data_IF_791630102099
#
_entry.id   IF_791630102099
#
_cell.length_a   1.000
_cell.length_b   1.000
_cell.length_c   1.000
_cell.angle_alpha   90.00
_cell.angle_beta   90.00
_cell.angle_gamma   90.00
#
_symmetry.space_group_name_H-M   'P 1'
#
loop_
_entity.id
_entity.type
_entity.pdbx_description
1 polymer ?
#
# COMPACT_ATOMS: atom_id res chain seq x y z
N UNK A 1 0.77 5.38 8.20
CA UNK A 1 -0.07 5.80 7.32
C UNK A 1 -0.11 7.36 6.24
N UNK A 2 0.07 7.92 7.09
CA UNK A 2 0.45 9.69 6.35
C UNK A 2 1.32 9.92 5.82
N UNK A 3 2.27 8.61 6.14
CA UNK A 3 3.97 8.92 5.51
C UNK A 3 4.16 8.05 4.31
N UNK A 4 3.46 6.81 4.16
CA UNK A 4 3.06 6.30 3.35
C UNK A 4 2.32 6.83 1.78
N UNK A 5 1.63 7.69 2.08
CA UNK A 5 0.46 8.73 1.36
C UNK A 5 1.47 9.53 1.19
N UNK A 6 2.25 10.30 1.65
CA UNK A 6 3.40 11.03 1.58
C UNK A 6 4.03 10.72 0.22
N UNK A 7 4.61 9.63 0.43
CA UNK A 7 5.93 8.84 -0.80
C UNK A 7 5.12 8.35 -1.35
N UNK A 8 3.52 8.15 -1.54
CA UNK A 8 2.86 7.98 -2.83
C UNK A 8 2.95 9.45 -4.16
N UNK A 9 2.68 10.75 -3.15
CA UNK A 9 2.99 11.71 -3.38
C UNK A 9 3.94 12.28 -4.60
N UNK A 10 5.19 11.96 -3.57
CA UNK A 10 6.33 12.19 -4.95
C UNK A 10 6.68 11.17 -5.81
N UNK A 11 6.39 9.69 -5.55
CA UNK A 11 6.49 8.46 -6.63
C UNK A 11 5.28 8.90 -7.42
N UNK A 12 4.17 8.90 -7.44
CA UNK A 12 3.19 9.29 -8.34
C UNK A 12 3.00 10.39 -8.93
N UNK A 13 2.67 11.12 -10.28
CA UNK A 13 2.22 12.11 -10.72
C UNK A 13 0.53 12.84 -10.04
N UNK A 14 0.05 12.38 -9.00
CA UNK A 14 -1.06 12.40 -8.16
C UNK A 14 -1.23 13.81 -7.39
N UNK A 15 -1.65 14.56 -7.97
CA UNK A 15 -1.76 16.19 -7.21
C UNK A 15 -2.40 16.24 -6.07
N UNK A 16 -1.69 16.52 -5.18
CA UNK A 16 -2.20 17.17 -3.90
C UNK A 16 -3.45 16.81 -3.27
N UNK A 17 -3.15 15.27 -2.91
CA UNK A 17 -4.11 15.36 -2.05
C UNK A 17 -3.41 14.71 -0.48
N UNK A 18 -3.20 14.83 0.78
CA UNK A 18 -3.35 15.01 1.79
C UNK A 18 -4.53 13.46 2.52
N UNK A 19 -5.11 13.20 1.62
CA UNK A 19 -6.61 12.72 1.32
C UNK A 19 -6.59 11.57 0.76
N UNK A 20 -6.74 10.40 1.31
CA UNK A 20 -6.74 9.19 0.91
C UNK A 20 -6.75 7.88 1.21
N UNK A 21 -6.89 6.55 0.66
CA UNK A 21 -7.38 5.62 1.66
C UNK A 21 -5.17 4.83 1.78
N UNK A 22 -4.78 4.16 2.86
CA UNK A 22 -3.87 3.42 2.93
C UNK A 22 -4.07 1.89 3.78
N UNK A 23 -3.55 1.49 2.53
CA UNK A 23 -3.60 -0.48 2.54
C UNK A 23 -2.12 -0.38 3.38
N UNK A 24 -2.30 -0.89 4.76
CA UNK A 24 -0.32 -1.43 4.79
C UNK A 24 -0.87 -2.71 5.13
N UNK A 25 0.19 -3.86 4.76
CA UNK A 25 0.31 -4.99 4.48
C UNK A 25 2.10 -5.29 4.89
N UNK A 26 1.93 -5.74 6.14
CA UNK A 26 3.02 -6.17 6.35
C UNK A 26 3.44 -7.49 6.87
N UNK A 27 4.31 -8.00 7.62
CA UNK A 27 4.94 -9.28 8.30
C UNK A 27 3.52 -10.12 9.49
N UNK A 28 3.04 -9.07 9.59
CA UNK A 28 2.12 -9.63 11.33
C UNK A 28 0.24 -9.31 10.92
N UNK A 29 0.21 -8.11 9.89
CA UNK A 29 -0.92 -7.14 10.11
C UNK A 29 -1.31 -6.57 8.74
N UNK A 30 -2.61 -6.52 8.35
CA UNK A 30 -2.67 -5.43 7.22
C UNK A 30 -3.53 -4.81 7.50
N UNK A 31 -3.48 -3.32 7.77
CA UNK A 31 -4.46 -2.19 8.08
C UNK A 31 -5.12 -1.41 7.10
N UNK A 32 -6.41 -1.15 7.38
CA UNK A 32 -6.67 -0.20 5.78
C UNK A 32 -6.91 1.28 6.61
N UNK A 33 -6.17 2.06 6.48
CA UNK A 33 -6.82 3.50 7.24
C UNK A 33 -7.17 4.61 6.41
N UNK A 34 -8.13 5.31 6.21
CA UNK A 34 -8.66 6.61 5.79
C UNK A 34 -7.92 7.29 6.01
N UNK A 35 -7.45 8.55 5.57
CA UNK A 35 -6.97 9.88 5.58
C UNK A 35 -7.41 11.06 5.10
N UNK A 36 -8.00 11.91 5.88
CA UNK A 36 -8.46 13.23 5.45
C UNK A 36 -7.49 14.36 5.48
N UNK A 37 -7.01 15.09 4.68
CA UNK A 37 -6.25 16.64 4.65
C UNK A 37 -5.26 16.09 5.90
N UNK A 38 -4.78 14.85 5.67
CA UNK A 38 -3.24 14.92 6.58
C UNK A 38 -3.58 14.19 7.83
N UNK A 39 -5.11 13.96 8.41
CA UNK A 39 -5.16 13.48 9.50
C UNK A 39 -6.02 12.03 9.20
N UNK A 40 -6.30 11.38 9.95
CA UNK A 40 -6.37 10.00 9.95
C UNK A 40 -7.80 10.08 11.00
N UNK A 41 -9.28 9.40 9.83
CA UNK A 41 -10.38 8.62 10.23
C UNK A 41 -10.26 7.83 11.19
N UNK A 42 -9.84 8.08 12.68
CA UNK A 42 -9.65 6.91 13.24
C UNK A 42 -10.88 6.20 14.00
N UNK A 43 -12.23 6.28 13.72
CA UNK A 43 -13.18 5.66 13.92
C UNK A 43 -13.50 4.57 12.85
N UNK A 44 -12.97 4.82 11.47
CA UNK A 44 -12.93 4.08 10.50
C UNK A 44 -12.33 3.18 10.27
N UNK A 45 -10.85 3.16 11.31
CA UNK A 45 -9.63 2.13 10.41
C UNK A 45 -9.95 1.07 10.87
N UNK A 46 -10.06 -0.32 10.12
CA UNK A 46 -10.15 -1.41 10.47
C UNK A 46 -8.89 -2.62 9.67
N UNK A 47 -8.52 -3.48 10.35
CA UNK A 47 -7.94 -4.11 9.82
C UNK A 47 -8.40 -5.55 9.35
N UNK A 48 -7.24 -6.45 8.69
CA UNK A 48 -7.57 -7.86 8.14
C UNK A 48 -6.83 -9.05 8.97
N UNK A 49 -6.89 -9.54 9.63
CA UNK A 49 -6.43 -11.16 10.36
C UNK A 49 -5.31 -11.67 9.46
N UNK A 50 -5.23 -11.21 8.26
CA UNK A 50 -4.27 -11.72 7.10
C UNK A 50 -3.09 -10.53 6.82
N UNK A 51 -2.38 -11.41 6.48
CA UNK A 51 -0.44 -10.92 6.48
C UNK A 51 0.19 -11.49 5.70
N UNK A 52 1.68 -11.17 5.44
CA UNK A 52 2.91 -11.81 5.03
C UNK A 52 2.76 -13.35 5.80
N UNK A 53 2.79 -12.97 7.09
CA UNK A 53 2.66 -14.66 8.06
C UNK A 53 2.07 -15.58 7.88
N UNK A 54 0.96 -15.60 7.41
CA UNK A 54 -0.67 -15.91 7.06
C UNK A 54 -0.66 -16.53 5.22
N UNK A 55 0.21 -16.05 4.66
CA UNK A 55 0.32 -16.04 3.33
C UNK A 55 1.19 -17.24 3.43
N UNK A 56 2.32 -17.21 3.57
CA UNK A 56 3.42 -17.90 4.53
C UNK A 56 3.27 -19.53 4.71
N UNK A 57 2.75 -19.17 5.80
CA UNK A 57 1.92 -19.97 6.53
C UNK A 57 0.62 -21.68 5.62
N UNK A 58 0.03 -20.46 4.78
CA UNK A 58 -0.76 -21.10 4.12
C UNK A 58 -0.15 -21.57 2.59
N UNK A 59 0.88 -21.31 2.13
CA UNK A 59 2.04 -21.88 1.39
C UNK A 59 2.89 -22.78 1.94
N UNK A 60 3.32 -22.93 3.06
CA UNK A 60 3.96 -23.82 4.11
C UNK A 60 2.75 -25.05 3.58
N UNK A 61 1.83 -25.24 4.00
CA UNK A 61 0.85 -26.33 4.10
C UNK A 61 0.69 -27.07 3.10
N UNK A 62 0.35 -26.29 1.72
CA UNK A 62 0.22 -26.61 0.42
C UNK A 62 1.35 -27.12 -0.31
N UNK A 63 2.55 -26.99 -0.08
CA UNK A 63 3.62 -27.43 -0.12
C UNK A 63 3.81 -29.15 0.85
N UNK A 64 3.67 -28.87 1.91
CA UNK A 64 3.87 -30.32 2.50
C UNK A 64 3.16 -31.29 2.33
N UNK A 65 1.73 -30.77 1.72
CA UNK A 65 0.91 -31.31 1.45
C UNK A 65 1.13 -32.51 0.14
N UNK A 66 2.03 -32.04 -1.12
CA UNK A 66 2.17 -32.13 -2.12
C UNK A 66 3.79 -32.58 -2.32
N UNK A 67 4.96 -31.99 -1.41
CA UNK A 67 6.12 -32.21 -1.25
C UNK A 67 7.06 -32.77 -0.52
N UNK A 68 7.26 -34.02 -0.09
CA UNK A 68 7.85 -34.45 0.96
C UNK A 68 9.29 -34.46 0.97
N UNK A 69 9.97 -33.61 -0.16
CA UNK A 69 11.17 -33.84 0.21
C UNK A 69 12.08 -32.61 0.77
N UNK A 70 11.05 -31.51 0.95
CA UNK A 70 11.66 -30.42 1.99
C UNK A 70 11.75 -30.79 3.26
N UNK A 71 12.90 -30.35 3.66
CA UNK A 71 13.44 -30.33 5.10
C UNK A 71 12.50 -30.00 5.64
N UNK A 72 12.39 -30.57 7.10
CA UNK A 72 10.83 -29.83 8.17
C UNK A 72 11.53 -29.09 8.44
N UNK A 73 12.87 -28.73 9.16
CA UNK A 73 13.54 -27.22 9.51
C UNK A 73 13.63 -26.60 8.80
N UNK A 74 14.16 -26.25 7.45
CA UNK A 74 13.77 -25.38 6.39
C UNK A 74 12.36 -25.32 5.69
N UNK A 75 10.90 -25.69 6.22
CA UNK A 75 9.83 -25.88 5.45
C UNK A 75 9.69 -24.07 5.60
N UNK A 76 9.98 -24.06 6.35
CA UNK A 76 9.16 -22.40 6.54
C UNK A 76 9.96 -21.54 6.02
N UNK A 77 11.31 -21.78 5.87
CA UNK A 77 12.31 -20.64 5.06
C UNK A 77 11.80 -20.82 3.28
N UNK A 78 11.68 -22.19 2.99
CA UNK A 78 11.20 -22.64 1.67
C UNK A 78 9.92 -21.75 1.31
N UNK A 79 9.11 -22.15 2.14
CA UNK A 79 7.88 -21.57 1.40
C UNK A 79 8.05 -19.83 1.74
N UNK A 80 8.39 -19.18 2.72
CA UNK A 80 9.08 -17.72 2.45
C UNK A 80 9.44 -17.51 0.83
N UNK A 81 10.79 -18.04 0.74
CA UNK A 81 11.80 -17.76 -0.60
C UNK A 81 10.60 -18.09 -1.49
N UNK A 82 9.21 -19.42 -1.87
CA UNK A 82 8.61 -19.68 -2.93
C UNK A 82 7.35 -18.45 -2.71
N UNK A 83 7.05 -17.83 -2.17
CA UNK A 83 6.04 -16.82 -1.66
C UNK A 83 6.92 -15.14 -2.37
N UNK A 84 7.99 -15.14 -1.90
CA UNK A 84 8.62 -13.95 -2.33
C UNK A 84 8.69 -13.97 -3.99
N UNK A 85 9.47 -14.73 -4.07
CA UNK A 85 9.99 -15.24 -5.89
C UNK A 85 9.31 -15.88 -7.01
N UNK A 86 8.25 -15.94 -6.16
CA UNK A 86 7.35 -17.22 -7.60
C UNK A 86 5.57 -16.74 -7.22
N UNK A 87 5.06 -16.30 -5.94
CA UNK A 87 3.63 -15.95 -5.59
C UNK A 87 3.23 -14.45 -6.69
N UNK A 88 2.03 -14.34 -6.96
CA UNK A 88 1.04 -13.45 -7.77
C UNK A 88 -0.22 -13.17 -7.74
N UNK A 89 -0.99 -12.49 -7.53
CA UNK A 89 -2.42 -12.58 -7.91
C UNK A 89 -2.83 -12.86 -9.21
N UNK A 90 -3.82 -13.53 -9.01
CA UNK A 90 -4.45 -14.13 -10.47
C UNK A 90 -5.95 -13.05 -10.92
N UNK A 91 -6.19 -13.36 -11.77
CA UNK A 91 -7.55 -12.44 -12.05
C UNK A 91 -8.62 -13.60 -12.12
N UNK A 92 -8.21 -14.48 -12.01
CA UNK A 92 -9.99 -15.52 -11.76
C UNK A 92 -9.52 -16.94 -11.35
N UNK A 93 -9.33 -17.59 -10.75
CA UNK A 93 -8.52 -18.30 -10.05
C UNK A 93 -9.05 -19.93 -10.72
N UNK A 94 -10.41 -20.10 -11.13
CA UNK A 94 -10.77 -21.31 -11.89
C UNK A 94 -10.07 -21.36 -13.20
N UNK A 95 -10.17 -20.55 -14.05
CA UNK A 95 -9.24 -20.23 -15.15
C UNK A 95 -7.66 -20.30 -15.00
N UNK A 96 -6.94 -20.09 -13.87
CA UNK A 96 -5.91 -20.31 -13.40
C UNK A 96 -5.57 -21.77 -13.52
N UNK A 97 -6.19 -22.59 -12.15
CA UNK A 97 -6.35 -23.99 -12.61
C UNK A 97 -6.39 -24.34 -13.78
N UNK A 98 -7.54 -24.19 -14.66
CA UNK A 98 -7.48 -24.90 -15.98
C UNK A 98 -6.45 -24.92 -16.53
N UNK A 99 -5.49 -23.59 -16.69
CA UNK A 99 -4.43 -23.44 -17.28
C UNK A 99 -3.27 -24.17 -16.40
N UNK A 100 -2.79 -24.58 -15.50
CA UNK A 100 -2.02 -25.61 -14.70
C UNK A 100 -2.19 -27.36 -15.22
N UNK A 101 -4.09 -27.50 -15.04
CA UNK A 101 -4.06 -28.60 -15.20
C UNK A 101 -4.08 -29.36 -17.01
N UNK A 102 -4.01 -27.91 -17.81
CA UNK A 102 -3.61 -28.56 -19.17
C UNK A 102 -2.63 -28.58 -19.70
N UNK A 103 -1.72 -27.97 -19.01
CA UNK A 103 -0.30 -28.02 -19.50
C UNK A 103 0.74 -27.79 -18.04
N UNK A 104 0.68 -28.59 -17.22
CA UNK A 104 1.35 -28.64 -16.01
C UNK A 104 3.16 -28.54 -16.57
N UNK A 105 3.49 -28.91 -17.16
CA UNK A 105 5.45 -29.03 -17.47
C UNK A 105 5.59 -27.51 -17.88
N UNK A 106 5.07 -26.49 -17.95
CA UNK A 106 4.85 -25.23 -18.47
C UNK A 106 4.85 -24.30 -17.28
N UNK A 107 4.37 -25.28 -16.28
CA UNK A 107 3.36 -23.85 -15.71
C UNK A 107 4.27 -23.83 -13.96
N UNK A 108 4.32 -25.18 -13.67
CA UNK A 108 5.17 -25.76 -12.86
C UNK A 108 6.87 -25.68 -12.79
N UNK A 109 6.88 -24.69 -11.93
CA UNK A 109 8.71 -24.31 -11.59
C UNK A 109 9.56 -24.83 -10.41
N UNK A 110 10.40 -25.15 -10.43
CA UNK A 110 11.55 -25.84 -9.72
C UNK A 110 12.01 -24.77 -8.85
N UNK A 111 12.02 -24.88 -7.12
CA UNK A 111 13.22 -24.11 -6.65
C UNK A 111 14.05 -25.55 -5.97
N UNK A 112 14.89 -24.92 -6.41
CA UNK A 112 16.41 -25.93 -5.20
C UNK A 112 16.32 -25.37 -4.51
N UNK A 113 16.65 -25.74 -2.71
CA UNK A 113 17.74 -25.37 -1.57
C UNK A 113 18.76 -26.55 -1.66
N UNK A 114 19.65 -25.97 -0.50
CA UNK A 114 20.48 -27.16 -0.07
C UNK A 114 20.22 -26.95 1.24
N UNK A 115 19.81 -28.34 1.78
CA UNK A 115 19.72 -29.16 3.80
C UNK A 115 21.15 -28.29 3.82
N UNK A 116 20.19 -27.90 5.05
CA UNK A 116 21.08 -27.86 6.18
C UNK A 116 22.08 -28.16 6.67
N UNK A 117 21.74 -29.20 7.37
CA UNK A 117 21.92 -30.47 7.97
C UNK A 117 22.92 -31.74 6.94
N UNK A 118 22.25 -31.89 5.66
CA UNK A 118 23.19 -32.92 5.07
C UNK A 118 23.81 -32.29 4.11
N UNK A 119 23.64 -30.96 3.89
CA UNK A 119 24.61 -29.93 2.54
C UNK A 119 24.18 -30.71 1.46
N UNK A 120 23.41 -31.68 1.47
CA UNK A 120 22.79 -32.20 -0.19
C UNK A 120 21.91 -31.33 -0.90
N UNK A 121 21.58 -31.07 -1.99
CA UNK A 121 20.70 -30.39 -2.72
C UNK A 121 19.29 -31.22 -2.49
N UNK A 122 18.01 -30.12 -2.47
CA UNK A 122 17.12 -30.57 -2.53
C UNK A 122 16.07 -29.73 -3.45
N UNK A 123 15.19 -30.64 -4.23
CA UNK A 123 13.97 -29.85 -5.13
C UNK A 123 12.75 -29.79 -4.87
N UNK A 124 12.03 -29.02 -4.86
CA UNK A 124 10.27 -28.99 -5.03
C UNK A 124 9.96 -28.25 -6.44
N UNK A 125 8.42 -29.29 -6.51
CA UNK A 125 8.12 -28.22 -7.54
C UNK A 125 6.94 -27.22 -6.91
N UNK A 126 6.92 -26.34 -8.01
CA UNK A 126 6.35 -25.20 -7.24
C UNK A 126 4.90 -24.83 -8.25
N UNK A 127 3.98 -25.00 -7.47
CA UNK A 127 2.73 -25.16 -8.60
C UNK A 127 1.34 -23.83 -8.10
N UNK A 128 0.80 -24.26 -7.88
CA UNK A 128 -0.88 -23.82 -7.55
C UNK A 128 -0.72 -22.39 -6.97
N UNK A 129 0.00 -23.16 -5.76
CA UNK A 129 0.61 -22.00 -4.36
C UNK A 129 0.83 -20.35 -4.54
N UNK A 130 1.30 -20.69 -6.08
CA UNK A 130 1.79 -19.59 -6.55
C UNK A 130 0.97 -18.21 -6.43
N UNK A 131 -0.35 -18.31 -6.97
CA UNK A 131 -1.81 -17.93 -7.20
C UNK A 131 -2.35 -18.16 -5.69
N UNK A 132 -2.67 -19.25 -5.30
CA UNK A 132 -3.41 -19.67 -3.54
C UNK A 132 -2.61 -18.60 -2.44
N UNK A 133 -1.55 -18.54 -2.76
CA UNK A 133 -1.39 -18.05 -1.23
C UNK A 133 -1.78 -16.80 -1.29
N UNK A 134 -1.11 -15.44 -2.22
CA UNK A 134 -1.51 -14.31 -2.22
C UNK A 134 -3.29 -14.16 -2.46
N UNK A 135 -4.30 -15.21 -2.89
CA UNK A 135 -5.20 -15.18 -2.96
C UNK A 135 -6.42 -15.19 -1.88
N UNK A 136 -5.50 -15.31 -0.67
CA UNK A 136 -6.16 -15.60 1.06
C UNK A 136 -6.48 -13.92 1.23
N UNK A 137 -6.20 -12.93 0.33
CA UNK A 137 -6.38 -11.48 0.97
C UNK A 137 -8.44 -11.54 -0.17
N UNK A 138 -8.04 -11.71 -0.78
CA UNK A 138 -9.52 -11.53 -1.37
C UNK A 138 -10.80 -12.58 -1.32
N UNK A 139 -9.98 -13.99 -0.91
CA UNK A 139 -10.77 -14.88 -0.15
C UNK A 139 -10.30 -15.34 0.70
N UNK A 140 -10.20 -14.55 2.21
CA UNK A 140 -10.02 -15.08 3.52
C UNK A 140 -10.40 -16.70 4.20
N UNK A 141 -11.49 -17.41 3.88
CA UNK A 141 -11.88 -18.47 3.98
C UNK A 141 -10.69 -19.32 3.94
N UNK A 142 -10.40 -19.62 2.98
CA UNK A 142 -9.42 -20.37 2.31
C UNK A 142 -8.38 -20.69 3.71
N UNK A 143 -7.75 -20.03 4.49
CA UNK A 143 -6.67 -19.96 5.52
C UNK A 143 -7.47 -19.82 6.66
N UNK A 144 -8.24 -18.90 7.07
CA UNK A 144 -9.01 -18.16 8.72
C UNK A 144 -10.81 -19.01 8.16
N UNK A 145 -11.15 -19.90 8.91
CA UNK A 145 -12.62 -20.22 9.47
C UNK A 145 -13.60 -19.09 9.34
N UNK A 146 -12.76 -18.04 10.01
CA UNK A 146 -13.44 -17.18 11.09
C UNK A 146 -14.07 -15.85 10.62
N UNK A 147 -12.98 -15.36 9.25
CA UNK A 147 -13.29 -14.71 8.46
C UNK A 147 -13.00 -14.54 7.66
N UNK A 148 -14.73 -14.18 7.15
CA UNK A 148 -14.88 -14.45 5.49
C UNK A 148 -14.69 -13.24 4.50
N UNK A 149 -14.65 -11.95 5.07
CA UNK A 149 -14.49 -10.63 4.10
C UNK A 149 -13.31 -10.14 3.54
N UNK A 150 -13.32 -10.24 2.04
CA UNK A 150 -12.41 -9.83 1.36
C UNK A 150 -11.94 -8.46 1.81
N UNK A 151 -10.44 -8.50 1.19
CA UNK A 151 -9.95 -7.32 1.45
C UNK A 151 -10.35 -5.72 0.54
N UNK A 152 -11.30 -6.03 -0.62
CA UNK A 152 -11.82 -5.47 -1.39
C UNK A 152 -13.36 -4.88 -0.50
N UNK A 153 -13.77 -5.96 -0.62
CA UNK A 153 -14.84 -5.42 0.72
C UNK A 153 -14.69 -4.42 1.70
N UNK A 154 -13.67 -5.11 2.55
CA UNK A 154 -12.91 -4.39 3.89
C UNK A 154 -12.68 -2.69 3.32
N UNK A 155 -11.78 -2.66 2.17
CA UNK A 155 -11.85 -1.16 1.72
C UNK A 155 -12.65 -0.52 1.14
N UNK A 156 -13.89 -1.03 0.71
CA UNK A 156 -15.43 -0.34 0.42
C UNK A 156 -16.09 -0.24 2.27
N UNK A 157 -16.42 -1.01 3.02
CA UNK A 157 -17.22 -0.55 3.82
C UNK A 157 -16.29 0.44 5.09
N UNK A 158 -14.80 0.16 4.92
CA UNK A 158 -14.18 1.54 5.22
C UNK A 158 -14.80 2.99 4.94
N UNK A 159 -14.86 3.10 3.08
CA UNK A 159 -15.06 3.99 2.58
C UNK A 159 -16.33 4.67 2.85
N UNK A 160 -17.18 3.44 2.97
CA UNK A 160 -18.95 3.97 3.31
C UNK A 160 -18.86 4.71 4.62
N UNK A 161 -18.12 3.91 5.43
CA UNK A 161 -18.33 4.13 6.74
C UNK A 161 -17.67 5.72 7.26
N UNK A 162 -17.00 6.30 6.35
CA UNK A 162 -16.35 7.22 6.21
C UNK A 162 -17.56 8.91 6.26
N UNK A 163 -17.52 10.17 6.21
CA UNK A 163 -17.81 10.98 5.75
C UNK A 163 -17.92 11.54 4.36
N UNK A 164 -19.32 11.32 3.89
CA UNK A 164 -19.91 11.42 2.24
C UNK A 164 -19.24 12.36 1.60
N UNK A 165 -18.14 13.64 1.98
CA UNK A 165 -17.64 14.19 1.15
C UNK A 165 -16.60 13.57 1.07
N UNK A 166 -15.52 13.15 1.41
CA UNK A 166 -14.62 12.61 1.42
C UNK A 166 -14.19 11.47 0.23
N UNK A 167 -15.65 10.61 0.79
CA UNK A 167 -15.38 8.63 -0.46
C UNK A 167 -14.47 8.68 -1.65
N UNK A 168 -15.57 10.30 -2.32
CA UNK A 168 -14.88 10.26 -3.99
C UNK A 168 -13.45 10.34 -3.94
N UNK A 169 -12.87 11.24 -2.78
CA UNK A 169 -11.30 11.21 -2.69
C UNK A 169 -10.96 10.16 -1.95
N UNK A 170 -11.13 9.20 -1.37
CA UNK A 170 -10.83 8.17 -0.80
C UNK A 170 -10.59 6.98 -2.25
N UNK A 171 -12.10 6.99 -2.74
CA UNK A 171 -11.82 5.89 -3.91
C UNK A 171 -10.76 6.03 -4.85
N UNK A 172 -10.35 7.72 -5.31
CA UNK A 172 -9.86 8.14 -6.31
C UNK A 172 -8.16 7.89 -5.79
N UNK A 173 -7.86 7.57 -4.53
CA UNK A 173 -6.63 7.25 -4.06
C UNK A 173 -6.00 6.60 -2.95
N UNK A 174 -6.57 5.23 -3.45
CA UNK A 174 -6.20 4.07 -2.40
C UNK A 174 -4.79 4.02 -2.90
N UNK A 175 -3.65 4.04 -1.49
CA UNK A 175 -2.60 3.75 -1.60
C UNK A 175 -2.05 2.67 -1.17
N UNK A 176 -1.07 1.80 -1.96
CA UNK A 176 -0.15 0.31 -0.97
C UNK A 176 0.61 0.92 -0.61
N UNK A 177 1.09 0.12 0.56
CA UNK A 177 2.23 0.06 1.22
C UNK A 177 2.77 -0.96 2.16
N UNK A 178 4.07 -1.51 2.11
CA UNK A 178 4.10 -3.03 2.68
C UNK A 178 4.58 -3.96 2.03
N UNK A 179 5.53 -4.82 2.30
CA UNK A 179 6.33 -5.85 1.41
C UNK A 179 4.59 -6.92 1.25
N UNK A 180 3.98 -6.85 2.14
CA UNK A 180 2.98 -8.09 1.52
C UNK A 180 1.77 -7.01 0.16
N UNK A 181 2.01 -6.04 -0.05
CA UNK A 181 1.03 -5.62 -1.29
C UNK A 181 2.11 -5.51 -2.58
N UNK A 182 3.54 -6.08 -2.70
CA UNK A 182 3.92 -6.17 -3.83
C UNK A 182 3.72 -7.38 -4.36
N UNK A 183 2.85 -8.34 -4.84
CA UNK A 183 2.58 -9.33 -5.50
C UNK A 183 2.36 -8.48 -6.73
N UNK A 184 2.50 -9.69 -7.90
CA UNK A 184 2.17 -8.92 -8.91
C UNK A 184 0.33 -9.49 -9.40
N UNK A 185 0.53 -8.27 -10.08
CA UNK A 185 -1.02 -8.08 -10.15
C UNK A 185 -2.05 -7.30 -9.22
N UNK A 186 -1.21 -7.59 -8.21
CA UNK A 186 -2.28 -7.44 -6.82
C UNK A 186 -3.14 -5.85 -6.82
N UNK A 187 -2.68 -4.27 -7.27
CA UNK A 187 -2.90 -3.63 -7.54
C UNK A 187 -4.33 -3.26 -8.18
N UNK A 188 -4.43 -4.11 -9.31
CA UNK A 188 -5.10 -4.40 -10.93
C UNK A 188 -6.46 -5.34 -10.02
N UNK A 189 -5.99 -6.34 -9.19
CA UNK A 189 -6.80 -7.44 -8.56
C UNK A 189 -7.76 -6.54 -8.00
N UNK A 190 -7.43 -5.76 -6.87
CA UNK A 190 -7.91 -4.63 -6.01
C UNK A 190 -8.77 -3.50 -6.65
N UNK A 191 -7.74 -2.89 -7.34
CA UNK A 191 -8.84 -1.98 -8.50
C UNK A 191 -10.66 -2.47 -8.84
N UNK A 192 -10.35 -3.68 -9.70
CA UNK A 192 -10.96 -4.31 -10.80
C UNK A 192 -12.35 -4.61 -9.57
N UNK A 193 -11.91 -5.20 -8.10
CA UNK A 193 -13.46 -5.66 -7.45
C UNK A 193 -13.63 -4.54 -6.83
N UNK A 194 -12.62 -3.61 -6.04
CA UNK A 194 -13.53 -2.48 -5.44
C UNK A 194 -14.64 -1.49 -6.69
N UNK A 195 -13.93 -1.55 -7.85
CA UNK A 195 -15.06 -0.71 -9.13
C UNK A 195 -15.89 -1.79 -8.98
N UNK A 196 -15.85 -2.94 -8.79
CA UNK A 196 -17.51 -4.20 -8.84
C UNK A 196 -18.18 -3.89 -8.48
N UNK A 197 -17.71 -3.53 -6.55
CA UNK A 197 -18.93 -3.69 -5.73
C UNK A 197 -19.41 -1.88 -5.66
N UNK A 198 -17.96 -0.95 -6.17
CA UNK A 198 -19.02 0.30 -6.61
C UNK A 198 -19.86 0.33 -6.96
N UNK A 199 -19.78 0.01 -8.57
CA UNK A 199 -20.55 0.03 -9.79
C UNK A 199 -22.11 -0.58 -9.68
N UNK A 200 -21.91 -2.11 -8.81
CA UNK A 200 -22.90 -2.53 -8.12
C UNK A 200 -24.24 -1.97 -6.93
N UNK A 201 -23.92 -1.25 -6.73
CA UNK A 201 -24.26 -0.05 -5.31
C UNK A 201 -24.51 0.90 -6.37
N UNK A 202 -24.18 1.70 -6.90
CA UNK A 202 -24.66 2.52 -7.62
C UNK A 202 -25.89 2.44 -8.65
N UNK A 203 -25.53 1.14 -9.34
CA UNK A 203 -26.81 0.40 -10.14
C UNK A 203 -28.00 -0.01 -9.05
N UNK A 204 -27.97 -0.14 -8.28
CA UNK A 204 -28.62 -0.36 -7.22
C UNK A 204 -29.60 0.77 -6.59
N UNK A 205 -28.80 1.92 -6.74
CA UNK A 205 -29.21 2.79 -6.67
C UNK A 205 -29.86 4.02 -7.03
N UNK A 206 -29.74 3.37 -8.34
CA UNK A 206 -30.48 4.17 -9.69
C UNK A 206 -31.32 3.56 -9.74
N UNK A 207 -31.24 2.16 -9.75
CA UNK A 207 -33.16 1.32 -10.12
C UNK A 207 -33.82 2.09 -8.99
N UNK A 208 -33.47 2.22 -7.60
CA UNK A 208 -34.38 2.87 -6.61
C UNK A 208 -34.85 4.30 -6.59
N UNK A 209 -33.84 4.80 -7.00
CA UNK A 209 -33.95 6.59 -7.35
C UNK A 209 -34.65 6.97 -8.19
N UNK A 210 -34.07 6.04 -9.32
CA UNK A 210 -34.91 6.66 -10.64
C UNK A 210 -33.17 7.87 -11.02
N UNK A 211 -32.50 7.92 -10.25
CA UNK A 211 -31.55 9.25 -10.39
C UNK A 211 -30.22 8.87 -10.83
N UNK A 212 -29.85 8.61 -12.51
CA UNK A 212 -28.32 8.25 -12.70
C UNK A 212 -27.56 9.02 -11.59
N UNK A 213 -26.62 8.03 -10.59
CA UNK A 213 -25.59 8.96 -9.70
C UNK A 213 -24.06 9.22 -10.45
N UNK A 214 -23.71 10.26 -10.12
CA UNK A 214 -22.24 10.00 -10.86
C UNK A 214 -21.51 8.92 -10.94
N UNK A 215 -20.81 8.69 -11.95
CA UNK A 215 -19.88 7.40 -11.65
C UNK A 215 -18.73 7.59 -10.52
N UNK A 216 -17.95 6.64 -9.86
CA UNK A 216 -16.95 6.50 -9.12
C UNK A 216 -15.65 6.21 -9.94
N UNK A 217 -14.56 6.61 -9.90
CA UNK A 217 -13.41 6.16 -10.46
C UNK A 217 -12.32 5.72 -9.20
N UNK A 218 -12.54 4.17 -9.77
CA UNK A 218 -11.72 4.27 -8.11
C UNK A 218 -9.82 4.10 -8.58
N UNK A 219 -8.98 4.25 -8.38
CA UNK A 219 -7.64 4.50 -8.58
C UNK A 219 -6.67 3.75 -7.14
N UNK A 220 -6.22 2.59 -7.31
CA UNK A 220 -5.53 2.14 -6.54
C UNK A 220 -3.98 2.57 -7.27
N UNK A 221 -2.87 2.82 -6.08
CA UNK A 221 -1.39 3.47 -6.50
C UNK A 221 -0.82 2.42 -6.39
N UNK A 222 0.15 1.79 -6.79
CA UNK A 222 1.57 1.34 -6.70
C UNK A 222 2.32 2.18 -6.90
N UNK A 223 3.73 1.81 -6.12
CA UNK A 223 4.58 2.71 -6.67
C UNK A 223 6.03 1.95 -6.11
N UNK A 224 7.26 2.17 -6.81
CA UNK A 224 8.70 1.70 -6.73
C UNK A 224 9.35 1.54 -5.46
N UNK A 225 9.01 2.35 -4.31
CA UNK A 225 9.52 2.23 -2.87
C UNK A 225 8.28 2.18 -1.99
N UNK A 226 7.29 1.22 -2.65
CA UNK A 226 5.55 0.80 -1.79
C UNK A 226 6.23 -0.29 -0.83
N UNK A 227 7.42 -1.15 -0.94
CA UNK A 227 8.13 -1.71 0.16
C UNK A 227 8.41 -1.20 1.81
N UNK A 228 8.72 0.07 1.43
CA UNK A 228 9.68 0.54 2.35
C UNK A 228 8.54 2.12 2.56
N UNK A 229 7.30 2.36 1.84
CA UNK A 229 6.65 3.35 1.63
C UNK A 229 6.72 4.51 3.13
N UNK A 230 6.19 3.94 4.26
CA UNK A 230 6.74 4.42 5.26
C UNK A 230 7.65 4.87 5.70
N UNK A 231 9.22 4.44 5.61
CA UNK A 231 10.13 4.87 5.30
C UNK A 231 11.04 5.99 4.79
N UNK A 232 10.60 6.34 3.33
CA UNK A 232 10.49 6.67 2.39
C UNK A 232 10.12 8.36 2.25
N UNK A 233 8.99 8.06 2.74
CA UNK A 233 7.93 9.34 3.26
C UNK A 233 8.30 9.98 4.18
N UNK A 234 9.05 9.39 5.56
CA UNK A 234 9.14 9.74 6.72
C UNK A 234 10.71 10.73 6.79
N UNK A 235 11.37 9.56 5.64
CA UNK A 235 12.86 10.70 5.07
C UNK A 235 12.60 11.70 4.89
N UNK A 236 11.63 11.92 3.60
CA UNK A 236 10.92 12.40 2.88
C UNK A 236 10.57 14.00 3.76
N UNK A 237 9.55 13.57 4.62
CA UNK A 237 8.67 14.39 5.18
C UNK A 237 9.65 15.23 6.10
N UNK A 238 11.29 14.50 6.65
CA UNK A 238 12.31 15.30 7.46
C UNK A 238 12.93 16.06 6.42
N UNK A 239 13.36 15.87 5.86
CA UNK A 239 14.62 16.68 4.82
C UNK A 239 13.11 18.11 3.93
N UNK A 240 12.45 17.65 4.33
CA UNK A 240 10.89 19.11 3.78
C UNK A 240 11.22 19.94 4.97
N UNK A 241 11.45 19.60 6.09
CA UNK A 241 11.45 19.95 7.79
C UNK A 241 12.25 20.71 7.47
N UNK A 242 13.42 20.23 7.26
CA UNK A 242 14.87 20.65 7.10
C UNK A 242 15.52 21.79 6.11
N UNK A 243 14.45 21.10 5.32
CA UNK A 243 14.24 22.67 4.35
C UNK A 243 13.90 23.91 5.09
N UNK A 244 12.27 23.98 5.32
CA UNK A 244 11.63 24.49 5.67
C UNK A 244 12.28 25.39 7.13
N UNK A 245 13.05 24.85 7.86
CA UNK A 245 13.96 25.47 9.27
C UNK A 245 15.61 26.46 8.50
N UNK A 246 15.49 25.46 7.48
CA UNK A 246 16.91 26.33 6.87
C UNK A 246 16.71 27.51 5.89
N UNK A 247 15.29 27.28 5.50
CA UNK A 247 15.07 28.70 4.06
C UNK A 247 14.19 29.66 6.05
N UNK A 248 13.84 29.50 7.12
CA UNK A 248 13.38 30.03 7.87
C UNK A 248 14.50 30.89 8.82
N UNK A 249 16.08 29.79 9.21
CA UNK A 249 17.29 30.72 9.32
C UNK A 249 17.39 31.89 8.31
N UNK A 250 17.88 31.09 7.31
CA UNK A 250 18.42 32.07 5.74
C UNK A 250 17.08 33.31 5.80
N UNK A 251 15.74 33.11 6.31
CA UNK A 251 14.52 34.24 6.32
C UNK A 251 15.27 35.23 7.80
N UNK A 252 15.58 34.76 8.17
CA UNK A 252 15.80 35.46 9.75
C UNK A 252 17.55 36.27 9.34
N UNK A 253 18.25 35.50 8.74
CA UNK A 253 19.22 35.78 8.83
C UNK A 253 19.52 37.23 7.80
N UNK A 254 18.44 36.68 6.97
CA UNK A 254 18.22 37.68 5.47
C UNK A 254 17.65 39.04 6.30
N UNK A 255 16.48 38.96 7.01
CA UNK A 255 16.49 40.01 7.74
C UNK A 255 17.15 40.65 8.70
N UNK A 256 17.76 40.01 9.17
CA UNK A 256 18.74 40.56 10.43
C UNK A 256 19.94 41.39 9.63
N UNK A 257 20.27 40.79 8.56
CA UNK A 257 21.48 41.20 7.55
C UNK A 257 20.78 42.65 6.86
N UNK A 258 19.66 42.50 6.26
CA UNK A 258 18.46 43.37 6.07
C UNK A 258 18.27 45.03 7.27
N UNK A 259 18.12 44.58 8.23
CA UNK A 259 18.05 45.85 9.41
C UNK A 259 19.53 45.81 9.84
N UNK A 260 20.39 45.12 9.75
CA UNK A 260 22.26 45.74 9.84
C UNK A 260 22.49 46.59 8.81
N UNK A 261 22.38 46.17 7.55
CA UNK A 261 22.31 47.47 6.37
C UNK A 261 21.77 48.38 6.80
N UNK A 262 20.35 48.80 6.96
CA UNK A 262 20.00 49.72 7.35
C UNK A 262 20.46 50.78 8.11
N UNK A 263 21.08 50.35 8.89
CA UNK A 263 21.53 50.46 10.46
C UNK A 263 22.72 51.27 10.45
N UNK A 264 23.84 50.80 9.29
CA UNK A 264 24.87 51.26 8.67
C UNK A 264 24.74 52.65 7.69
N UNK A 265 23.77 52.77 7.25
CA UNK A 265 23.91 53.44 6.38
C UNK A 265 23.91 55.08 7.03
N UNK A 266 25.10 55.82 6.96
CA UNK A 266 25.07 57.26 7.31
C UNK A 266 24.15 58.65 6.77
N UNK A 267 23.38 58.21 6.19
CA UNK A 267 22.13 59.43 5.37
C UNK A 267 21.26 59.31 6.22
N UNK A 268 20.86 59.08 7.19
CA UNK A 268 19.46 59.49 8.28
C UNK A 268 19.70 60.26 9.58
N UNK A 269 21.22 60.56 9.66
CA UNK A 269 21.50 61.96 10.49
C UNK A 269 21.78 63.10 9.78
N UNK A 270 21.31 63.71 8.43
CA UNK A 270 21.36 64.61 7.81
C UNK A 270 20.23 65.15 7.52
N UNK A 271 18.51 64.98 8.56
CA UNK A 271 17.85 65.56 8.59
C UNK A 271 17.46 66.42 9.35
N UNK A 272 18.00 66.50 10.96
CA UNK A 272 17.68 67.17 11.97
C UNK A 272 18.26 68.15 12.12
N UNK A 273 19.20 68.73 11.09
CA UNK A 273 19.81 70.38 11.52
C UNK A 273 19.23 71.48 10.35
N UNK A 274 17.81 71.22 9.72
CA UNK A 274 17.79 72.12 9.16
C UNK A 274 15.96 72.47 9.43
N UNK A 275 15.65 72.24 10.62
CA UNK A 275 14.70 73.16 11.43
C UNK A 275 14.48 74.01 12.48
N UNK A 276 15.91 75.06 12.00
CA UNK A 276 15.72 76.56 13.17
C UNK A 276 16.22 77.72 12.39
N UNK A 277 14.98 78.33 11.45
CA UNK A 277 15.06 79.34 10.70
C UNK A 277 13.60 79.58 11.10
#
# INVERSE_FOLDING_TARGET
>A
ATLALYASWIASDVQNMLTGLVIDSGDGVTHVVPVAEGYLIGSSIKHIPISGRDITYFVQTLLREREPTIPPEQSLETAKAIKERYCYVCPDIAKEFSKYDEDPRKNYLKYTGINSVTKQPFSVDVGHERFMGPEIFFQPEFSNPEYNTSLSKLVDDIIQDCPIDVRRKLYGNIVLSGGSTMFKGFEKRLKRDVQRLVDARLKESEEISKHKPDPIDVKVVAHAMQRYAVWFGGSLAASQLLRIRFASVLFFHAVYVYEQTLLRNPKYDLIQTDAHS
#
